data_IF_499746742649
#
_entry.id   IF_499746742649
#
_cell.length_a   1.000
_cell.length_b   1.000
_cell.length_c   1.000
_cell.angle_alpha   90.00
_cell.angle_beta   90.00
_cell.angle_gamma   90.00
#
_symmetry.space_group_name_H-M   'P 1'
#
loop_
_entity.id
_entity.type
_entity.pdbx_description
1 polymer ?
#
# COMPACT_ATOMS: atom_id res chain seq x y z
N UNK A 1 0.09 -26.78 -43.32
CA UNK A 1 -0.44 -25.91 -42.49
C UNK A 1 -0.83 -27.10 -41.10
N UNK A 2 -1.63 -27.91 -41.62
CA UNK A 2 -2.13 -28.57 -40.47
C UNK A 2 -1.16 -29.04 -39.58
N UNK A 3 0.13 -29.84 -40.04
CA UNK A 3 1.56 -30.66 -39.64
C UNK A 3 2.02 -29.09 -38.75
N UNK A 4 2.27 -28.22 -38.92
CA UNK A 4 2.97 -27.72 -37.94
C UNK A 4 1.56 -26.92 -36.85
N UNK A 5 0.37 -26.92 -36.84
CA UNK A 5 -0.59 -27.14 -35.85
C UNK A 5 -0.20 -28.77 -35.06
N UNK A 6 -0.18 -29.56 -35.40
CA UNK A 6 -0.07 -31.21 -35.21
C UNK A 6 1.28 -30.97 -34.05
N UNK A 7 2.54 -30.58 -35.19
CA UNK A 7 3.54 -30.26 -34.35
C UNK A 7 3.67 -29.28 -33.35
N UNK A 8 3.14 -28.43 -33.36
CA UNK A 8 2.70 -27.45 -31.91
C UNK A 8 2.06 -27.95 -30.84
N UNK A 9 0.98 -28.72 -31.20
CA UNK A 9 0.15 -28.93 -30.24
C UNK A 9 1.23 -30.35 -29.59
N UNK A 10 1.88 -31.28 -30.20
CA UNK A 10 2.94 -31.95 -29.51
C UNK A 10 4.06 -31.37 -28.80
N UNK A 11 4.27 -30.67 -28.68
CA UNK A 11 5.36 -30.09 -28.05
C UNK A 11 4.72 -29.07 -27.04
N UNK A 12 3.61 -29.15 -26.56
CA UNK A 12 2.97 -28.35 -25.53
C UNK A 12 2.56 -28.88 -24.76
N UNK A 13 2.19 -30.11 -25.56
CA UNK A 13 1.45 -31.67 -24.75
C UNK A 13 2.11 -32.60 -24.33
N UNK A 14 3.28 -32.31 -24.91
CA UNK A 14 4.61 -33.06 -24.79
C UNK A 14 5.35 -32.79 -23.75
N UNK A 15 5.93 -33.45 -22.78
CA UNK A 15 7.01 -33.25 -21.94
C UNK A 15 8.55 -32.77 -22.90
N UNK A 16 9.47 -32.56 -23.04
CA UNK A 16 11.03 -32.36 -23.77
C UNK A 16 11.51 -33.72 -23.44
N UNK A 17 12.91 -33.46 -24.57
CA UNK A 17 13.33 -34.98 -23.95
C UNK A 17 14.43 -34.94 -22.44
N UNK A 18 14.61 -33.67 -21.54
CA UNK A 18 14.89 -33.35 -20.40
C UNK A 18 14.13 -33.34 -19.02
N UNK A 19 12.82 -33.55 -19.34
CA UNK A 19 11.76 -34.26 -18.55
C UNK A 19 10.70 -32.67 -18.57
N UNK A 20 11.68 -31.36 -18.89
CA UNK A 20 11.03 -30.02 -19.31
C UNK A 20 10.15 -29.71 -19.88
N UNK A 21 9.28 -29.00 -19.68
CA UNK A 21 8.22 -28.37 -20.69
C UNK A 21 8.59 -27.34 -21.52
N UNK A 22 8.83 -27.14 -23.13
CA UNK A 22 9.07 -26.15 -23.42
C UNK A 22 8.13 -25.02 -23.41
N UNK A 23 8.79 -23.82 -22.87
CA UNK A 23 8.14 -22.41 -22.80
C UNK A 23 7.53 -22.58 -24.58
N UNK A 24 6.65 -21.40 -24.75
CA UNK A 24 5.74 -20.85 -25.38
C UNK A 24 6.93 -19.84 -26.51
N UNK A 25 7.79 -19.68 -26.11
CA UNK A 25 8.79 -18.77 -26.77
C UNK A 25 10.22 -19.92 -27.29
N UNK A 26 10.25 -21.31 -27.03
CA UNK A 26 10.71 -22.00 -27.64
C UNK A 26 10.20 -22.74 -28.36
N UNK A 27 9.13 -23.07 -28.34
CA UNK A 27 7.84 -23.71 -29.30
C UNK A 27 8.03 -22.59 -30.01
N UNK A 28 7.86 -21.31 -30.19
CA UNK A 28 7.47 -20.69 -31.17
C UNK A 28 8.83 -20.25 -32.34
N UNK A 29 9.82 -20.40 -31.38
CA UNK A 29 10.87 -20.59 -31.96
C UNK A 29 11.68 -21.85 -33.05
N UNK A 30 10.81 -22.88 -32.77
CA UNK A 30 11.14 -24.20 -32.94
C UNK A 30 9.87 -24.63 -34.58
N UNK A 31 8.66 -23.84 -34.37
CA UNK A 31 7.91 -24.40 -35.09
C UNK A 31 7.71 -22.69 -35.89
N UNK A 32 8.36 -21.93 -36.07
CA UNK A 32 8.17 -20.68 -36.81
C UNK A 32 6.72 -19.63 -35.89
N UNK A 33 6.27 -20.33 -35.56
CA UNK A 33 4.72 -19.66 -35.22
C UNK A 33 5.15 -18.75 -34.41
N UNK A 34 4.53 -17.53 -34.48
CA UNK A 34 4.39 -16.16 -33.31
C UNK A 34 3.77 -17.00 -32.02
N UNK A 35 4.75 -16.42 -31.05
CA UNK A 35 3.23 -17.02 -29.87
C UNK A 35 2.39 -16.50 -29.03
N UNK A 36 1.79 -15.51 -29.80
CA UNK A 36 0.84 -14.87 -29.68
C UNK A 36 -0.46 -15.83 -30.57
N UNK A 37 0.10 -16.93 -32.17
CA UNK A 37 -0.74 -17.72 -32.64
C UNK A 37 -0.72 -18.51 -31.57
N UNK A 38 0.45 -19.73 -31.32
CA UNK A 38 0.43 -20.69 -30.02
C UNK A 38 -0.99 -20.57 -28.88
N UNK A 39 -1.13 -19.28 -28.36
CA UNK A 39 -1.68 -18.68 -27.59
C UNK A 39 -3.27 -18.91 -27.85
N UNK A 40 -3.33 -18.38 -29.59
CA UNK A 40 -4.74 -18.21 -29.55
C UNK A 40 -5.66 -19.98 -30.02
N UNK A 41 -4.48 -20.91 -31.00
CA UNK A 41 -4.37 -22.32 -30.81
C UNK A 41 -4.70 -22.74 -29.65
N UNK A 42 -4.14 -22.50 -28.65
CA UNK A 42 -4.42 -23.29 -27.16
C UNK A 42 -5.99 -23.01 -26.85
N UNK A 43 -6.60 -21.54 -27.13
CA UNK A 43 -7.55 -20.94 -26.48
C UNK A 43 -8.66 -21.69 -27.28
N UNK A 44 -8.59 -21.91 -29.01
CA UNK A 44 -9.30 -22.13 -29.72
C UNK A 44 -9.83 -23.76 -29.52
N UNK A 45 -8.28 -24.55 -29.40
CA UNK A 45 -8.48 -26.19 -29.21
C UNK A 45 -8.51 -26.83 -28.24
N UNK A 46 -8.21 -25.96 -26.83
CA UNK A 46 -8.62 -26.13 -25.34
C UNK A 46 -6.99 -27.09 -24.76
N UNK A 47 -5.95 -26.88 -25.69
CA UNK A 47 -4.75 -27.55 -25.26
C UNK A 47 -4.21 -27.76 -23.86
N UNK A 48 -3.87 -28.64 -23.56
CA UNK A 48 -3.86 -28.79 -22.14
C UNK A 48 -2.07 -29.35 -21.82
N UNK A 49 -1.35 -28.51 -21.09
CA UNK A 49 -0.05 -28.79 -20.63
C UNK A 49 -0.40 -29.83 -19.36
N UNK A 50 0.72 -30.77 -19.89
CA UNK A 50 0.43 -31.77 -18.37
C UNK A 50 1.11 -31.15 -17.45
N UNK A 51 0.60 -31.53 -16.20
CA UNK A 51 1.55 -30.95 -15.13
C UNK A 51 2.61 -31.69 -14.63
N UNK A 52 3.24 -31.14 -15.10
CA UNK A 52 5.16 -31.42 -14.97
C UNK A 52 5.20 -31.07 -13.74
N UNK A 53 5.40 -32.33 -12.68
CA UNK A 53 5.94 -32.50 -11.32
C UNK A 53 5.25 -31.42 -10.41
N UNK A 54 3.76 -31.54 -9.64
CA UNK A 54 3.54 -30.57 -8.65
C UNK A 54 4.35 -31.23 -7.80
N UNK A 55 5.53 -30.73 -7.24
CA UNK A 55 6.18 -31.03 -5.96
C UNK A 55 5.02 -30.37 -4.70
N UNK A 56 4.76 -30.95 -3.50
CA UNK A 56 4.23 -30.54 -2.17
C UNK A 56 4.84 -29.21 -1.71
N UNK A 57 5.49 -28.17 -2.60
CA UNK A 57 5.83 -26.85 -2.22
C UNK A 57 4.58 -25.84 -1.47
N UNK A 58 4.86 -25.74 -0.39
CA UNK A 58 3.97 -24.18 0.55
C UNK A 58 3.38 -23.40 -0.23
N UNK A 59 2.23 -23.29 -0.33
CA UNK A 59 1.20 -22.41 -0.45
C UNK A 59 1.95 -20.96 -1.07
N UNK A 60 2.97 -20.75 -2.14
CA UNK A 60 2.96 -19.20 -2.48
C UNK A 60 1.66 -18.73 -3.08
N UNK A 61 0.97 -17.92 -2.60
CA UNK A 61 -0.37 -17.20 -3.59
C UNK A 61 0.37 -16.57 -4.45
N UNK A 62 -0.44 -16.50 -5.33
CA UNK A 62 -0.26 -16.55 -6.54
C UNK A 62 -0.02 -14.89 -6.23
N UNK A 63 1.06 -14.52 -7.45
CA UNK A 63 1.40 -12.54 -7.68
C UNK A 63 -0.01 -12.19 -8.16
N UNK A 64 -0.56 -11.77 -7.07
CA UNK A 64 -2.23 -10.74 -7.45
C UNK A 64 -1.29 -9.46 -8.93
N UNK A 65 -2.07 -9.77 -10.04
CA UNK A 65 -1.83 -8.59 -10.52
C UNK A 65 -2.75 -7.31 -10.16
N UNK A 66 -2.55 -6.47 -10.79
CA UNK A 66 -3.02 -5.21 -10.55
C UNK A 66 -4.72 -5.14 -11.52
N UNK A 67 -5.82 -5.49 -10.92
CA UNK A 67 -6.72 -5.64 -11.79
C UNK A 67 -7.89 -5.25 -11.29
N UNK A 68 -8.59 -4.43 -11.37
CA UNK A 68 -9.94 -3.81 -10.50
C UNK A 68 -11.03 -4.99 -10.40
N UNK A 69 -10.86 -4.84 -9.32
CA UNK A 69 -12.58 -5.20 -8.50
C UNK A 69 -12.98 -6.79 -8.67
N UNK A 70 -11.84 -7.84 -8.45
CA UNK A 70 -12.55 -9.23 -8.19
C UNK A 70 -13.04 -8.90 -6.29
N UNK A 71 -13.79 -9.57 -5.65
CA UNK A 71 -14.31 -9.05 -4.66
C UNK A 71 -13.35 -10.68 -3.83
N UNK A 72 -12.52 -10.29 -2.93
CA UNK A 72 -11.40 -11.10 -1.98
C UNK A 72 -12.53 -12.61 -2.13
N UNK A 73 -12.19 -13.72 -2.17
CA UNK A 73 -12.72 -15.02 -1.76
C UNK A 73 -13.32 -14.96 -0.57
N UNK A 74 -14.58 -14.87 -0.32
CA UNK A 74 -14.73 -15.03 1.08
C UNK A 74 -14.35 -15.87 1.93
N UNK A 75 -13.31 -16.92 1.90
CA UNK A 75 -12.73 -17.73 2.48
C UNK A 75 -11.39 -16.57 3.02
N UNK A 76 -10.93 -15.83 2.17
CA UNK A 76 -9.63 -14.69 2.42
C UNK A 76 -10.31 -13.96 4.42
N UNK A 77 -11.43 -13.20 3.93
CA UNK A 77 -12.13 -12.81 4.68
C UNK A 77 -12.01 -13.72 6.06
N UNK A 78 -12.98 -14.72 6.14
CA UNK A 78 -13.07 -15.31 7.45
C UNK A 78 -11.41 -15.99 7.69
N UNK A 79 -10.44 -16.28 7.07
CA UNK A 79 -9.15 -16.79 7.54
C UNK A 79 -8.61 -15.47 7.95
N UNK A 80 -8.45 -14.15 7.40
CA UNK A 80 -8.12 -13.22 8.72
C UNK A 80 -8.67 -12.80 9.78
N UNK A 81 -9.87 -13.48 9.89
CA UNK A 81 -11.39 -13.31 10.96
C UNK A 81 -10.75 -14.13 11.79
N UNK A 82 -10.35 -15.73 11.96
CA UNK A 82 -9.91 -16.55 12.69
C UNK A 82 -8.85 -16.06 13.26
N UNK A 83 -7.44 -15.60 12.45
CA UNK A 83 -6.32 -15.47 12.73
C UNK A 83 -6.19 -14.33 13.77
N UNK A 84 -7.01 -13.26 13.61
CA UNK A 84 -7.28 -11.49 14.29
C UNK A 84 -7.69 -11.97 15.76
N UNK A 85 -8.55 -13.02 15.72
CA UNK A 85 -9.45 -13.24 16.96
C UNK A 85 -8.71 -14.37 17.87
N UNK A 86 -8.03 -15.33 17.11
CA UNK A 86 -7.42 -16.31 18.09
C UNK A 86 -5.97 -16.35 17.99
N UNK A 87 -5.44 -15.39 17.46
CA UNK A 87 -4.11 -15.48 17.43
C UNK A 87 -3.37 -13.71 17.95
N UNK A 88 -2.36 -13.94 18.53
CA UNK A 88 -1.79 -12.80 18.50
C UNK A 88 -0.35 -12.46 17.49
N UNK A 89 -0.88 -12.75 16.58
CA UNK A 89 0.50 -12.74 15.19
C UNK A 89 0.40 -11.55 14.60
N UNK A 90 1.21 -10.84 14.33
CA UNK A 90 1.15 -9.11 13.62
C UNK A 90 0.23 -8.78 12.58
N UNK A 91 -0.04 -8.05 12.22
CA UNK A 91 -0.87 -7.94 11.33
C UNK A 91 -0.49 -8.04 9.55
N UNK A 92 1.00 -7.58 9.60
CA UNK A 92 2.19 -8.11 8.60
C UNK A 92 2.18 -10.07 8.49
N UNK A 93 2.04 -10.65 9.72
CA UNK A 93 2.27 -11.57 9.67
C UNK A 93 1.34 -12.18 9.22
N UNK A 94 -0.04 -12.29 9.35
CA UNK A 94 -1.37 -12.33 8.85
C UNK A 94 -1.62 -12.05 8.01
N UNK A 95 -1.41 -11.14 7.37
CA UNK A 95 -1.28 -10.94 5.94
C UNK A 95 -0.33 -11.76 4.67
N UNK A 96 1.25 -11.97 5.46
CA UNK A 96 1.69 -12.50 4.36
C UNK A 96 0.95 -14.26 4.73
N UNK A 97 0.60 -15.00 5.61
CA UNK A 97 0.16 -15.95 5.47
C UNK A 97 -1.26 -15.91 4.69
N UNK A 98 -2.16 -14.52 5.28
CA UNK A 98 -3.35 -15.24 4.17
C UNK A 98 -3.29 -14.47 2.38
N UNK A 99 -2.09 -13.95 1.78
CA UNK A 99 -2.14 -13.38 0.76
C UNK A 99 -2.08 -12.61 0.40
N UNK A 100 -3.14 -11.63 1.48
CA UNK A 100 -3.16 -10.00 1.03
C UNK A 100 -2.76 -9.17 1.54
N UNK A 101 -2.41 -7.46 1.97
CA UNK A 101 -2.04 -6.66 2.18
C UNK A 101 -2.10 -6.40 3.76
N UNK A 102 -1.61 -6.31 4.47
CA UNK A 102 -1.49 -5.44 5.86
C UNK A 102 -2.98 -4.39 5.87
N UNK A 103 -2.70 -3.16 5.42
CA UNK A 103 -3.58 -2.50 5.14
C UNK A 103 -4.77 -2.96 4.70
N UNK A 104 -5.39 -4.06 4.10
CA UNK A 104 -6.80 -4.44 3.85
C UNK A 104 -7.08 -5.14 5.73
N UNK A 105 -6.07 -6.23 5.95
CA UNK A 105 -6.19 -6.49 7.26
C UNK A 105 -6.73 -5.46 8.57
N UNK A 106 -6.23 -4.24 8.15
CA UNK A 106 -6.36 -3.37 9.12
C UNK A 106 -7.80 -2.54 8.76
N UNK A 107 -7.83 -2.60 7.74
CA UNK A 107 -9.72 -2.10 6.79
C UNK A 107 -10.67 -2.83 7.38
N UNK A 108 -10.49 -4.38 7.31
CA UNK A 108 -11.26 -5.35 7.44
C UNK A 108 -11.44 -5.81 9.09
N UNK A 109 -10.72 -5.48 10.05
CA UNK A 109 -10.69 -5.46 11.23
C UNK A 109 -11.53 -4.17 11.78
N UNK A 110 -10.93 -3.28 11.20
CA UNK A 110 -12.24 -1.78 11.80
C UNK A 110 -13.74 -1.90 11.04
N UNK A 111 -14.07 -2.38 9.95
CA UNK A 111 -14.82 -2.45 9.29
C UNK A 111 -15.88 -3.33 9.99
N UNK A 112 -15.28 -4.39 10.38
CA UNK A 112 -15.99 -6.08 11.15
C UNK A 112 -16.23 -5.68 12.84
N UNK A 113 -14.95 -4.58 13.49
CA UNK A 113 -14.85 -4.66 14.70
C UNK A 113 -14.08 -5.59 14.99
N UNK A 114 -13.45 -6.57 14.65
CA UNK A 114 -12.74 -7.51 14.97
C UNK A 114 -11.62 -7.49 16.18
N UNK A 115 -11.47 -7.65 17.50
CA UNK A 115 -10.79 -7.43 18.57
C UNK A 115 -9.46 -8.37 18.52
N UNK A 116 -8.58 -8.26 18.63
CA UNK A 116 -7.67 -9.15 19.29
C UNK A 116 -7.74 -9.73 20.49
N UNK A 117 -7.23 -10.92 20.52
CA UNK A 117 -7.29 -11.52 22.23
C UNK A 117 -6.41 -10.75 23.26
N UNK A 118 -7.07 -10.73 24.22
CA UNK A 118 -6.04 -10.08 25.18
C UNK A 118 -4.87 -10.58 25.45
N UNK A 119 -4.02 -9.40 25.43
CA UNK A 119 -2.61 -10.51 26.08
C UNK A 119 -2.42 -10.77 27.55
N UNK A 120 -1.53 -11.76 27.42
CA UNK A 120 -1.60 -12.54 28.52
C UNK A 120 -0.49 -11.20 29.40
N UNK A 121 -0.53 -10.96 30.68
CA UNK A 121 0.23 -10.31 31.15
C UNK A 121 1.70 -10.86 31.56
N UNK A 122 2.71 -9.76 31.17
CA UNK A 122 3.94 -10.54 30.94
C UNK A 122 4.49 -10.27 29.68
N UNK A 123 3.92 -10.18 28.23
CA UNK A 123 3.99 -9.93 27.48
C UNK A 123 5.06 -9.05 26.69
N UNK A 124 6.53 -8.81 26.94
CA UNK A 124 7.38 -7.79 26.53
C UNK A 124 7.17 -7.15 25.20
N UNK A 125 7.34 -8.39 24.24
CA UNK A 125 7.07 -7.99 22.93
C UNK A 125 6.16 -6.86 22.48
N UNK A 126 5.12 -6.70 23.28
CA UNK A 126 4.07 -5.44 22.60
C UNK A 126 4.15 -4.54 23.92
N UNK A 127 4.51 -4.61 25.12
CA UNK A 127 5.25 -3.75 25.92
C UNK A 127 6.13 -2.62 24.79
N UNK A 128 6.96 -2.87 24.19
CA UNK A 128 7.69 -2.17 23.64
C UNK A 128 6.65 -1.29 22.21
N UNK A 129 5.76 -1.71 21.84
CA UNK A 129 4.65 -1.43 20.64
C UNK A 129 4.00 -0.83 21.26
N UNK A 130 3.76 -0.61 22.69
CA UNK A 130 2.42 0.45 23.79
C UNK A 130 3.54 1.23 23.71
N UNK A 131 5.04 1.54 23.60
CA UNK A 131 5.90 2.56 23.75
C UNK A 131 5.89 3.24 22.46
N UNK A 132 6.02 2.26 21.19
CA UNK A 132 5.94 3.38 19.98
C UNK A 132 4.79 3.70 19.34
N UNK A 133 3.35 3.61 19.79
CA UNK A 133 2.52 3.85 19.12
C UNK A 133 1.79 5.58 19.48
N UNK A 134 2.35 6.75 18.78
CA UNK A 134 1.33 7.98 18.53
C UNK A 134 1.19 8.64 19.73
N UNK A 135 1.90 8.85 20.62
CA UNK A 135 1.91 10.44 21.68
C UNK A 135 3.37 10.12 21.61
N UNK A 136 3.58 11.81 21.55
CA UNK A 136 4.91 13.20 21.68
C UNK A 136 5.81 12.66 19.91
N UNK A 137 5.24 12.66 18.95
CA UNK A 137 5.69 13.38 18.18
C UNK A 137 5.40 15.30 17.88
N UNK A 138 6.11 15.82 19.23
CA UNK A 138 6.32 17.41 18.67
C UNK A 138 7.58 17.71 18.18
N UNK A 139 7.73 16.54 17.11
CA UNK A 139 9.01 16.61 16.37
C UNK A 139 8.94 16.36 14.58
N UNK A 140 9.47 16.99 13.46
CA UNK A 140 9.78 16.90 12.32
C UNK A 140 9.68 15.57 12.17
N UNK A 141 9.51 14.79 10.76
CA UNK A 141 9.65 13.64 9.78
C UNK A 141 10.26 13.18 10.36
N UNK A 142 12.12 13.71 11.13
CA UNK A 142 12.72 12.80 11.72
C UNK A 142 13.03 12.85 12.91
N UNK A 143 11.71 13.09 14.06
CA UNK A 143 11.89 12.92 15.23
C UNK A 143 12.62 14.20 16.17
N UNK A 144 13.15 15.17 15.50
CA UNK A 144 13.76 16.67 15.54
C UNK A 144 12.50 17.55 16.32
N UNK A 145 12.10 17.33 18.04
CA UNK A 145 11.54 18.72 18.22
C UNK A 145 11.03 20.26 17.60
N UNK A 146 10.27 20.85 17.07
CA UNK A 146 9.71 21.52 16.36
C UNK A 146 10.66 22.83 17.20
N UNK A 147 11.00 23.99 17.17
CA UNK A 147 11.20 24.63 17.70
C UNK A 147 10.29 26.03 18.27
N UNK A 148 10.59 26.44 19.73
CA UNK A 148 9.32 27.24 19.98
C UNK A 148 8.82 28.40 18.99
N UNK A 149 9.90 28.95 18.45
CA UNK A 149 9.74 30.06 17.55
C UNK A 149 8.35 29.44 16.62
N UNK A 150 8.98 28.43 15.63
CA UNK A 150 8.52 28.02 14.78
C UNK A 150 6.62 27.51 15.35
N UNK A 151 6.38 27.39 15.94
CA UNK A 151 4.70 27.23 17.11
C UNK A 151 4.25 28.54 16.97
N UNK A 152 5.66 29.49 17.77
CA UNK A 152 4.87 31.34 17.49
C UNK A 152 4.34 31.66 16.40
N UNK A 153 5.00 31.51 15.41
CA UNK A 153 5.35 32.13 14.58
C UNK A 153 3.96 31.73 13.42
N UNK A 154 3.97 29.83 14.09
CA UNK A 154 2.52 29.36 13.11
C UNK A 154 1.34 29.97 13.69
N UNK A 155 1.69 30.53 15.31
CA UNK A 155 -0.14 30.70 15.98
C UNK A 155 -0.42 32.33 15.68
N UNK A 156 0.76 32.86 15.36
CA UNK A 156 0.91 34.56 14.58
C UNK A 156 -0.28 34.56 13.71
N UNK A 157 0.62 33.85 12.60
CA UNK A 157 0.22 32.96 11.07
C UNK A 157 -1.59 33.01 11.25
N UNK A 158 -1.66 31.90 12.08
CA UNK A 158 -3.38 31.43 12.01
C UNK A 158 -3.88 32.93 12.73
N UNK A 159 -3.98 33.15 13.58
CA UNK A 159 -4.46 34.14 14.20
C UNK A 159 -4.81 35.29 13.97
N UNK A 160 -3.67 36.21 12.80
CA UNK A 160 -3.46 37.06 12.35
C UNK A 160 -3.82 36.96 10.82
N UNK A 161 -3.44 35.70 9.75
CA UNK A 161 -3.81 36.28 8.90
C UNK A 161 -5.25 34.97 8.36
N UNK A 162 -5.64 34.70 7.19
CA UNK A 162 -6.60 33.73 6.31
C UNK A 162 -5.35 32.58 5.81
N UNK A 163 -4.60 32.48 5.76
CA UNK A 163 -3.66 31.54 5.22
C UNK A 163 -4.06 30.54 4.94
N UNK A 164 -3.94 29.71 4.05
CA UNK A 164 -4.60 28.24 4.49
C UNK A 164 -3.01 27.44 4.70
N UNK A 165 -3.46 26.22 5.78
CA UNK A 165 -2.67 25.71 6.98
C UNK A 165 -1.56 25.24 5.87
N UNK A 166 -1.60 24.80 4.87
CA UNK A 166 -0.15 24.26 4.07
C UNK A 166 0.07 25.49 3.73
N UNK A 167 0.32 26.66 3.61
CA UNK A 167 1.19 28.01 3.30
C UNK A 167 1.69 28.42 5.00
N UNK A 168 1.16 28.20 5.91
CA UNK A 168 1.41 28.26 7.58
C UNK A 168 2.00 27.56 7.66
N UNK A 169 2.16 26.07 7.17
CA UNK A 169 3.45 25.15 7.42
C UNK A 169 4.11 24.73 6.67
N UNK A 170 4.57 25.37 5.42
CA UNK A 170 5.58 25.61 4.51
C UNK A 170 6.35 26.59 4.77
N UNK A 171 5.71 27.89 5.85
CA UNK A 171 6.51 29.18 5.98
C UNK A 171 7.23 28.71 7.63
N UNK A 172 6.98 27.70 8.74
CA UNK A 172 7.43 27.62 9.87
C UNK A 172 8.20 26.00 9.45
N UNK A 173 8.51 25.22 8.16
CA UNK A 173 8.71 24.22 8.24
C UNK A 173 8.01 23.27 8.73
N UNK A 174 6.81 23.18 9.45
CA UNK A 174 5.82 21.94 9.53
C UNK A 174 5.00 21.21 8.45
N UNK A 175 4.43 19.89 8.69
CA UNK A 175 3.65 19.54 7.82
C UNK A 175 1.91 20.42 7.99
N UNK A 176 1.26 20.43 7.47
CA UNK A 176 -0.05 21.15 7.28
C UNK A 176 -0.71 20.69 8.63
N UNK A 177 -0.77 18.88 8.48
CA UNK A 177 -1.36 18.45 9.87
C UNK A 177 -0.90 18.71 11.10
N UNK A 178 0.48 18.72 11.45
CA UNK A 178 1.37 19.55 12.58
C UNK A 178 0.74 20.68 12.86
N UNK A 179 0.62 21.68 12.17
CA UNK A 179 -0.13 23.09 12.29
C UNK A 179 -1.21 23.16 12.90
N UNK A 180 -2.12 21.97 12.04
CA UNK A 180 -3.77 21.82 12.66
C UNK A 180 -3.86 21.28 13.86
N UNK A 181 -2.76 20.17 14.31
CA UNK A 181 -2.77 19.71 15.47
C UNK A 181 -2.35 20.70 16.76
N UNK A 182 -1.73 21.71 16.54
CA UNK A 182 -1.17 22.81 16.99
C UNK A 182 -2.27 23.77 17.76
N UNK A 183 -3.22 24.14 16.66
CA UNK A 183 -4.15 24.63 16.23
C UNK A 183 -5.72 24.24 17.19
N UNK A 184 -6.12 22.96 17.18
CA UNK A 184 -6.95 22.55 18.19
C UNK A 184 -6.39 22.36 19.04
N UNK A 185 -4.92 21.82 19.91
CA UNK A 185 -4.57 21.31 20.87
C UNK A 185 -4.41 23.06 22.32
N UNK A 186 -4.53 24.24 21.18
CA UNK A 186 -4.17 25.55 22.21
C UNK A 186 -5.69 26.43 22.04
N UNK A 187 -6.36 25.94 20.61
CA UNK A 187 -7.87 26.31 20.61
C UNK A 187 -7.64 27.58 19.74
N UNK A 188 -6.67 27.41 19.37
CA UNK A 188 -6.36 28.93 18.04
C UNK A 188 -7.75 29.48 17.44
N UNK A 189 -7.83 30.26 17.24
CA UNK A 189 -9.03 31.33 16.63
C UNK A 189 -8.64 31.83 15.07
N UNK A 190 -9.30 31.53 14.25
CA UNK A 190 -9.62 31.87 12.83
C UNK A 190 -10.32 33.24 12.56
N UNK A 191 -9.80 34.51 12.58
CA UNK A 191 -10.30 36.12 11.93
C UNK A 191 -11.10 35.14 10.79
N UNK A 192 -12.83 36.20 11.43
CA UNK A 192 -13.78 35.43 11.33
C UNK A 192 -14.63 36.79 9.75
N UNK A 193 -15.11 35.58 8.55
CA UNK A 193 -14.89 36.21 7.02
C UNK A 193 -14.27 35.58 6.41
N UNK A 194 -14.67 36.07 4.91
CA UNK A 194 -13.74 34.85 3.65
C UNK A 194 -12.51 35.70 3.40
N UNK A 195 -11.73 34.83 2.96
CA UNK A 195 -10.30 35.64 2.92
C UNK A 195 -10.46 36.02 1.19
N UNK A 196 -9.82 37.31 1.36
CA UNK A 196 -9.76 38.22 0.31
C UNK A 196 -8.68 38.32 -0.88
N UNK A 197 -8.81 37.96 -2.46
CA UNK A 197 -7.79 37.90 -2.94
C UNK A 197 -6.26 38.54 -2.97
N UNK A 198 -6.65 39.72 -1.84
CA UNK A 198 -5.80 41.11 -1.90
C UNK A 198 -4.50 40.16 -1.29
N UNK A 199 -5.05 39.77 0.10
CA UNK A 199 -3.54 39.27 1.03
C UNK A 199 -2.68 38.22 0.40
N UNK A 200 -3.54 37.55 -0.89
CA UNK A 200 -2.46 36.73 -1.46
C UNK A 200 -1.47 37.53 -2.34
N UNK A 201 -1.61 38.39 -2.79
CA UNK A 201 -0.33 39.35 -4.28
C UNK A 201 0.54 39.95 -2.41
N UNK A 202 -0.36 40.70 -1.26
CA UNK A 202 0.82 41.20 -0.72
C UNK A 202 2.15 40.16 -0.53
N UNK A 203 2.11 39.16 0.32
CA UNK A 203 3.13 38.40 0.30
C UNK A 203 3.87 38.02 -0.87
N UNK A 204 3.85 37.04 -2.14
CA UNK A 204 4.66 37.51 -3.37
C UNK A 204 5.45 38.43 -3.78
N UNK A 205 4.99 39.61 -2.98
CA UNK A 205 6.04 40.43 -3.35
C UNK A 205 7.36 40.47 -2.68
N UNK A 206 7.37 39.97 -1.03
CA UNK A 206 8.30 40.31 0.00
C UNK A 206 9.14 38.63 -0.60
N UNK A 207 8.70 37.81 -1.40
CA UNK A 207 9.10 36.46 -1.36
C UNK A 207 10.80 36.43 -2.55
N UNK A 208 10.61 38.01 -3.39
CA UNK A 208 11.49 37.97 -4.10
C UNK A 208 13.13 39.15 -3.85
N UNK A 209 12.85 39.81 -2.26
CA UNK A 209 13.55 41.07 -1.80
C UNK A 209 14.64 40.49 -1.04
N UNK A 210 15.14 39.67 -0.91
CA UNK A 210 16.42 39.07 0.61
C UNK A 210 17.29 38.07 -0.47
N UNK A 211 18.04 38.66 -1.24
CA UNK A 211 19.31 37.74 -2.09
C UNK A 211 20.19 39.52 -2.81
N UNK A 212 20.90 40.20 -1.71
CA UNK A 212 22.00 40.62 -1.66
C UNK A 212 22.96 40.70 -0.44
#
# INVERSE_FOLDING_TARGET
>A
MPDVVAEARALLEGTGPDGKQLTFKEIAARTGVSTATLCRWRKRHRWQRPEAGRQPEGARPARYRRGRGLPYAADAVGAVRRLVTTTLLPQAAIARQVGVSQAQVSVWMHRHGWSRPPERPGSTRFAAARRGGALQTEGDRRGRPYAPEARREARQLWELTRLPTSLIGARVGAHRVTVARWAKEEGWERPPGRAGRKQLRGLFGMLKGSGG
#
